data_IF_758873680672
#
_entry.id   IF_758873680672
#
_cell.length_a   1.000
_cell.length_b   1.000
_cell.length_c   1.000
_cell.angle_alpha   90.00
_cell.angle_beta   90.00
_cell.angle_gamma   90.00
#
_symmetry.space_group_name_H-M   'P 1'
#
loop_
_entity.id
_entity.type
_entity.pdbx_description
1 polymer ?
#
# COMPACT_ATOMS: atom_id res chain seq x y z
N UNK A 1 -18.12 0.94 11.75
CA UNK A 1 -17.36 1.95 10.87
C UNK A 1 -16.72 2.87 12.01
N UNK A 2 -15.52 1.61 12.54
CA UNK A 2 -15.08 1.62 13.43
C UNK A 2 -13.29 2.52 14.12
N UNK A 3 -13.32 3.36 12.97
CA UNK A 3 -12.24 4.01 13.31
C UNK A 3 -12.19 5.49 13.66
N UNK A 4 -12.05 5.51 15.24
CA UNK A 4 -12.50 6.84 16.30
C UNK A 4 -12.02 8.00 15.93
N UNK A 5 -10.67 7.52 15.63
CA UNK A 5 -9.85 9.09 15.17
C UNK A 5 -9.19 9.14 14.14
N UNK A 6 -9.72 8.65 13.53
CA UNK A 6 -9.98 8.80 11.70
C UNK A 6 -10.28 10.35 11.11
N UNK A 7 -9.47 10.96 10.77
CA UNK A 7 -9.97 12.05 9.90
C UNK A 7 -10.15 12.17 8.52
N UNK A 8 -10.32 13.35 7.74
CA UNK A 8 -10.85 13.07 6.23
C UNK A 8 -9.18 12.70 5.46
N UNK A 9 -9.89 11.41 4.30
CA UNK A 9 -8.90 11.25 3.10
C UNK A 9 -8.32 12.86 2.88
N UNK A 10 -6.70 12.88 2.86
CA UNK A 10 -6.16 13.30 2.43
C UNK A 10 -5.52 13.49 0.60
N UNK A 11 -4.67 12.27 0.57
CA UNK A 11 -4.54 12.13 -0.60
C UNK A 11 -4.55 10.46 -1.07
N UNK A 12 -4.31 10.41 -2.17
CA UNK A 12 -4.65 8.61 -2.48
C UNK A 12 -3.60 8.89 -3.68
N UNK A 13 -3.20 7.39 -3.89
CA UNK A 13 -2.19 6.89 -5.10
C UNK A 13 -2.55 5.31 -5.78
N UNK A 14 -2.77 5.25 -6.88
CA UNK A 14 -2.57 3.91 -7.62
C UNK A 14 -1.56 3.26 -7.72
N UNK A 15 -1.66 1.97 -7.37
CA UNK A 15 -0.37 0.78 -7.86
C UNK A 15 -0.29 1.16 -9.60
N UNK A 16 0.83 0.74 -9.90
CA UNK A 16 1.21 1.10 -10.96
C UNK A 16 0.46 -0.03 -11.95
N UNK A 17 0.01 -1.33 -11.26
CA UNK A 17 -1.54 -2.47 -12.19
C UNK A 17 -2.05 -1.39 -12.39
N UNK A 18 -2.60 -0.75 -11.32
CA UNK A 18 -4.53 -0.30 -11.14
C UNK A 18 -4.92 -1.02 -10.20
N UNK A 19 -4.42 -1.84 -9.91
CA UNK A 19 -5.08 -3.17 -8.89
C UNK A 19 -5.12 -2.66 -7.31
N UNK A 20 -4.56 -1.43 -7.12
CA UNK A 20 -4.85 -1.42 -5.39
C UNK A 20 -4.32 0.56 -5.60
N UNK A 21 -5.06 0.76 -4.70
CA UNK A 21 -5.37 2.24 -4.34
C UNK A 21 -4.56 2.36 -2.91
N UNK A 22 -3.26 3.36 -2.86
CA UNK A 22 -3.67 3.65 -1.47
C UNK A 22 -4.48 5.07 -0.88
N UNK A 23 -4.35 4.72 0.29
CA UNK A 23 -4.76 6.29 0.69
C UNK A 23 -4.68 6.71 1.94
N UNK A 24 -4.38 8.55 2.23
CA UNK A 24 -3.89 8.57 3.31
C UNK A 24 -4.25 9.79 3.94
N UNK A 25 -4.63 8.95 5.61
CA UNK A 25 -5.46 10.06 6.62
C UNK A 25 -4.53 10.52 7.90
N UNK A 26 -5.33 10.94 8.53
CA UNK A 26 -4.75 11.32 10.20
C UNK A 26 -4.30 10.29 10.83
N UNK A 27 -2.82 9.93 10.91
CA UNK A 27 -1.90 9.12 11.70
C UNK A 27 -2.17 7.63 10.81
N UNK A 28 -2.78 7.83 9.53
CA UNK A 28 -2.93 5.93 8.89
C UNK A 28 -3.03 6.09 7.17
N UNK A 29 -2.59 4.93 7.01
CA UNK A 29 -2.64 4.77 5.43
C UNK A 29 -3.27 3.47 5.34
N UNK A 30 -4.17 3.38 4.29
CA UNK A 30 -4.96 2.30 3.99
C UNK A 30 -4.70 1.64 2.42
N UNK A 31 -4.59 0.73 2.19
CA UNK A 31 -4.70 -0.16 0.93
C UNK A 31 -6.33 -0.74 0.55
N UNK A 32 -6.76 -0.26 -0.54
CA UNK A 32 -7.66 -1.05 -1.54
C UNK A 32 -7.14 -1.75 -2.18
N UNK A 33 -7.53 -2.88 -2.66
CA UNK A 33 -7.55 -4.10 -3.43
C UNK A 33 -8.73 -4.06 -4.12
N UNK A 34 -8.53 -4.14 -4.98
CA UNK A 34 -9.68 -4.70 -6.54
C UNK A 34 -9.58 -5.91 -6.35
N UNK A 35 -10.88 -6.57 -6.16
CA UNK A 35 -11.37 -7.96 -6.41
C UNK A 35 -11.95 -8.20 -7.41
N UNK A 36 -11.69 -8.97 -8.90
CA UNK A 36 -12.01 -9.22 -10.10
C UNK A 36 -13.35 -9.58 -10.26
N UNK A 37 -13.21 -10.81 -9.28
CA UNK A 37 -14.60 -11.85 -9.03
C UNK A 37 -15.74 -11.29 -8.31
N UNK A 38 -15.82 -10.40 -7.66
CA UNK A 38 -16.35 -9.67 -6.94
C UNK A 38 -17.08 -8.47 -7.68
N UNK A 39 -16.29 -7.90 -8.60
CA UNK A 39 -16.58 -6.67 -9.09
C UNK A 39 -16.51 -5.11 -7.92
N UNK A 40 -15.67 -5.36 -6.64
CA UNK A 40 -15.63 -5.02 -5.48
C UNK A 40 -14.36 -4.41 -5.31
N UNK A 41 -14.31 -3.19 -4.40
CA UNK A 41 -12.72 -2.66 -3.84
C UNK A 41 -12.76 -3.39 -2.44
N UNK A 42 -11.52 -4.21 -1.76
CA UNK A 42 -11.81 -4.51 -0.78
C UNK A 42 -10.88 -3.69 0.28
N UNK A 43 -10.94 -3.58 1.17
CA UNK A 43 -10.07 -3.05 2.24
C UNK A 43 -9.24 -3.32 2.73
N UNK A 44 -7.83 -3.57 2.48
CA UNK A 44 -6.66 -4.15 3.78
C UNK A 44 -6.31 -3.50 5.48
N UNK A 45 -6.80 -4.51 6.04
CA UNK A 45 -6.37 -3.79 7.70
C UNK A 45 -5.00 -2.79 6.98
N UNK A 46 -6.22 -1.55 7.79
CA UNK A 46 -5.11 -0.30 7.78
C UNK A 46 -4.06 -0.41 8.16
N UNK A 47 -2.95 0.59 8.17
CA UNK A 47 -1.66 1.06 9.35
C UNK A 47 -2.03 1.74 9.69
N UNK A 48 -2.03 1.74 11.16
CA UNK A 48 -2.24 3.33 12.12
C UNK A 48 -0.53 3.24 12.41
N UNK A 49 0.25 4.91 12.57
CA UNK A 49 1.19 5.22 12.54
C UNK A 49 1.27 6.12 13.92
N UNK A 50 1.52 6.34 15.02
CA UNK A 50 1.94 7.27 16.08
C UNK A 50 2.18 8.46 15.74
N UNK A 51 1.61 9.54 15.70
CA UNK A 51 2.49 10.72 15.46
C UNK A 51 2.76 10.82 14.20
N UNK A 52 2.40 10.06 13.66
CA UNK A 52 2.64 10.28 11.26
C UNK A 52 1.70 11.61 11.17
N UNK A 53 0.66 12.00 11.66
CA UNK A 53 -0.51 13.01 11.29
C UNK A 53 -0.68 12.86 10.24
N UNK A 54 -1.42 13.93 9.60
CA UNK A 54 -1.87 14.30 7.97
C UNK A 54 -1.02 13.94 7.32
N UNK A 55 -1.43 12.84 6.62
CA UNK A 55 -0.54 12.66 5.25
C UNK A 55 -0.73 13.31 4.09
N UNK A 56 0.15 13.91 3.35
CA UNK A 56 0.07 14.75 2.31
C UNK A 56 0.34 14.71 1.19
N UNK A 57 1.27 13.56 1.17
CA UNK A 57 1.31 12.67 -0.32
C UNK A 57 2.15 11.56 -0.47
N UNK A 58 1.29 10.46 -0.91
CA UNK A 58 1.69 9.06 -1.17
C UNK A 58 2.45 9.20 -3.09
N UNK A 59 3.34 8.35 -2.85
CA UNK A 59 4.09 8.00 -4.49
C UNK A 59 4.23 6.05 -4.41
N UNK A 60 3.37 5.74 -5.35
CA UNK A 60 3.87 4.15 -5.49
C UNK A 60 4.86 3.79 -6.39
N UNK A 61 6.19 3.22 -6.13
CA UNK A 61 7.15 3.06 -6.99
C UNK A 61 6.72 1.98 -8.17
N UNK A 62 7.47 2.75 -9.15
CA UNK A 62 7.04 2.12 -10.58
C UNK A 62 7.03 0.55 -10.99
N UNK A 63 7.37 -0.18 -10.13
CA UNK A 63 7.78 -1.37 -10.29
C UNK A 63 6.87 -2.22 -8.83
N UNK A 64 6.31 -1.50 -8.65
CA UNK A 64 4.98 -1.77 -7.70
C UNK A 64 5.52 -2.31 -6.46
N UNK A 65 6.96 -2.22 -6.14
CA UNK A 65 7.27 -2.79 -4.60
C UNK A 65 7.06 -2.30 -3.26
N UNK A 66 7.36 -0.68 -3.08
CA UNK A 66 7.35 0.02 -2.40
C UNK A 66 5.85 1.25 -2.38
N UNK A 67 5.47 1.73 -1.06
CA UNK A 67 4.79 3.14 -1.34
C UNK A 67 5.92 4.11 -0.44
N UNK A 68 5.88 5.17 -0.65
CA UNK A 68 6.67 6.52 0.02
C UNK A 68 5.06 7.12 0.47
N UNK A 69 5.70 7.29 1.51
CA UNK A 69 4.69 8.25 2.39
C UNK A 69 5.17 9.45 2.58
N UNK A 70 4.40 11.13 2.57
CA UNK A 70 5.18 12.14 3.42
C UNK A 70 3.72 12.63 4.04
N UNK A 71 4.47 13.21 5.53
CA UNK A 71 3.68 13.86 6.20
C UNK A 71 3.45 15.03 6.58
N UNK A 72 2.20 15.55 6.92
CA UNK A 72 2.54 17.02 7.65
C UNK A 72 4.08 17.67 8.34
N UNK A 73 4.08 16.69 9.17
CA UNK A 73 5.70 17.08 10.20
C UNK A 73 6.73 16.72 9.52
N UNK A 74 6.95 16.77 8.13
CA UNK A 74 8.05 16.26 7.43
C UNK A 74 8.71 14.97 7.32
N UNK A 75 7.73 14.15 8.23
CA UNK A 75 8.37 12.57 8.22
C UNK A 75 7.84 11.66 6.46
N UNK A 76 8.94 10.72 6.36
CA UNK A 76 8.98 10.23 5.21
C UNK A 76 8.73 9.28 5.44
N UNK A 77 8.17 8.20 5.04
CA UNK A 77 7.95 6.69 5.69
C UNK A 77 8.16 5.91 4.33
N UNK A 78 8.78 4.65 4.61
CA UNK A 78 8.26 3.97 3.16
C UNK A 78 8.18 2.37 3.49
N UNK A 79 6.97 2.09 2.87
CA UNK A 79 6.38 0.60 2.99
C UNK A 79 6.83 -0.35 1.77
N UNK A 80 7.15 -1.18 2.14
CA UNK A 80 7.15 -2.51 1.45
C UNK A 80 5.64 -2.73 0.74
N UNK A 81 5.47 -3.03 -0.46
CA UNK A 81 3.96 -3.70 -1.29
C UNK A 81 4.34 -4.97 -1.44
N UNK A 82 3.62 -5.87 -0.56
CA UNK A 82 4.13 -7.11 -0.27
C UNK A 82 2.51 -7.85 -0.17
N UNK A 83 1.98 -8.75 -1.15
CA UNK A 83 1.14 -9.46 -1.34
C UNK A 83 1.35 -11.26 -0.66
N UNK A 84 2.55 -11.60 -1.30
CA UNK A 84 3.23 -12.84 -1.28
C UNK A 84 4.70 -13.10 -1.35
N UNK A 85 5.04 -13.99 -0.42
CA UNK A 85 6.89 -14.45 -0.60
C UNK A 85 6.52 -15.93 -0.77
N UNK A 86 7.18 -16.34 -2.00
CA UNK A 86 7.33 -17.88 -2.19
C UNK A 86 8.74 -17.66 -2.75
N UNK A 87 9.48 -19.54 -2.34
CA UNK A 87 10.61 -19.75 -3.07
C UNK A 87 10.24 -20.57 -4.07
N UNK A 88 10.55 -20.18 -5.16
CA UNK A 88 10.94 -21.30 -6.37
C UNK A 88 12.32 -22.28 -6.79
N UNK A 89 11.68 -23.43 -7.13
CA UNK A 89 13.24 -24.27 -6.66
C UNK A 89 14.22 -24.08 -5.89
N UNK A 90 14.11 -23.57 -4.80
CA UNK A 90 14.93 -23.24 -4.05
C UNK A 90 16.30 -22.44 -4.24
N UNK A 91 16.01 -21.21 -5.57
CA UNK A 91 16.95 -20.82 -5.93
C UNK A 91 16.18 -19.28 -6.24
N UNK A 92 15.18 -18.82 -6.35
CA UNK A 92 14.88 -17.66 -6.75
C UNK A 92 13.66 -17.25 -5.48
N UNK A 93 13.61 -16.07 -4.87
CA UNK A 93 12.63 -15.47 -4.33
C UNK A 93 11.78 -14.37 -5.07
N UNK A 94 10.61 -15.31 -5.03
CA UNK A 94 9.14 -14.58 -5.82
C UNK A 94 8.88 -13.70 -4.94
N UNK A 95 8.58 -12.37 -5.03
CA UNK A 95 7.66 -11.08 -4.06
C UNK A 95 6.22 -10.75 -5.04
N UNK A 96 5.14 -11.64 -4.87
CA UNK A 96 4.15 -10.45 -5.45
C UNK A 96 3.92 -9.52 -4.86
N UNK A 97 3.88 -8.67 -5.60
CA UNK A 97 3.59 -6.90 -5.65
C UNK A 97 2.13 -6.43 -6.66
N UNK A 98 1.47 -7.76 -7.18
CA UNK A 98 -0.13 -7.11 -7.66
C UNK A 98 -0.64 -8.53 -8.04
N UNK A 99 -1.74 -9.07 -8.79
CA UNK A 99 -2.16 -10.04 -9.15
C UNK A 99 -1.60 -10.71 -10.50
N UNK A 100 -0.92 -9.62 -10.93
CA UNK A 100 -0.79 -10.11 -12.61
C UNK A 100 1.45 -9.46 -12.51
N UNK A 101 1.79 -9.17 -11.27
CA UNK A 101 3.21 -8.70 -11.34
C UNK A 101 3.42 -9.19 -9.86
N UNK A 102 4.76 -9.86 -10.42
CA UNK A 102 5.63 -10.37 -9.77
C UNK A 102 7.17 -10.01 -10.23
N UNK A 103 8.05 -10.08 -8.95
CA UNK A 103 9.39 -9.79 -8.62
C UNK A 103 10.00 -10.75 -8.33
N UNK A 104 11.36 -11.14 -9.40
CA UNK A 104 12.00 -12.34 -9.23
C UNK A 104 13.41 -11.86 -8.88
N UNK A 105 14.26 -12.21 -7.22
CA UNK A 105 15.44 -12.00 -6.94
C UNK A 105 15.92 -13.51 -7.02
N UNK A 106 17.40 -13.48 -7.50
CA UNK A 106 18.38 -14.86 -7.46
C UNK A 106 18.37 -15.39 -6.10
#
# INVERSE_FOLDING_TARGET
FDYPNEKEFTVAACSPSGQAVAVGSFNRIRTYTWAPRKMTWEETPPKEIQNLYTVTALAWKRDGSRVACGSLCGSVELFESVIKRTVWKNKFELTYVGASQVLVKP
#
